data_IF_482652364687
#
_entry.id   IF_482652364687
#
_cell.length_a   1.000
_cell.length_b   1.000
_cell.length_c   1.000
_cell.angle_alpha   90.00
_cell.angle_beta   90.00
_cell.angle_gamma   90.00
#
_symmetry.space_group_name_H-M   'P 1'
#
loop_
_entity.id
_entity.type
_entity.pdbx_description
1 polymer ?
#
# COMPACT_ATOMS: atom_id res chain seq x y z
N UNK A 1 -1.22 12.11 -18.05
CA UNK A 1 -0.90 11.21 -17.62
C UNK A 1 -2.82 10.31 -17.39
N UNK A 2 -3.20 9.82 -18.45
CA UNK A 2 -4.36 9.88 -18.82
C UNK A 2 -5.31 8.94 -18.81
N UNK A 3 -5.12 8.10 -17.51
CA UNK A 3 -6.25 6.88 -17.60
C UNK A 3 -6.45 6.83 -16.73
N UNK A 4 -8.36 6.71 -16.60
CA UNK A 4 -8.97 6.94 -15.81
C UNK A 4 -9.07 5.63 -14.91
N UNK A 5 -9.02 4.78 -15.91
CA UNK A 5 -8.38 3.05 -15.09
C UNK A 5 -7.34 2.70 -14.59
N UNK A 6 -6.56 3.92 -14.74
CA UNK A 6 -5.00 3.74 -13.82
C UNK A 6 -5.37 4.49 -12.57
N UNK A 7 -6.38 5.85 -12.34
CA UNK A 7 -6.60 6.80 -11.27
C UNK A 7 -7.18 6.25 -10.34
N UNK A 8 -8.23 5.26 -11.49
CA UNK A 8 -9.69 4.48 -10.13
C UNK A 8 -8.84 3.10 -8.93
N UNK A 9 -8.01 2.33 -10.37
CA UNK A 9 -6.76 1.25 -9.59
C UNK A 9 -5.90 1.77 -8.49
N UNK A 10 -5.15 2.59 -8.41
CA UNK A 10 -4.74 3.86 -7.60
C UNK A 10 -5.75 4.30 -6.59
N UNK A 11 -6.27 4.93 -6.79
CA UNK A 11 -7.49 5.09 -5.55
C UNK A 11 -8.18 3.71 -4.65
N UNK A 12 -8.36 2.98 -5.26
CA UNK A 12 -9.22 1.76 -4.93
C UNK A 12 -7.53 0.75 -4.26
N UNK A 13 -6.71 0.96 -4.25
CA UNK A 13 -5.30 0.39 -3.56
C UNK A 13 -5.15 0.99 -2.41
N UNK A 14 -5.60 2.49 -1.96
CA UNK A 14 -5.16 3.48 -1.39
C UNK A 14 -4.92 3.09 0.00
N UNK A 15 -6.33 2.38 0.44
CA UNK A 15 -6.65 1.73 1.94
C UNK A 15 -5.67 1.08 2.14
N UNK A 16 -5.41 -0.12 1.22
CA UNK A 16 -4.80 -1.13 1.45
C UNK A 16 -3.18 -1.01 1.27
N UNK A 17 -2.54 0.37 0.78
CA UNK A 17 -1.62 0.77 1.31
C UNK A 17 -1.00 1.00 2.63
N UNK A 18 -1.89 2.28 2.61
CA UNK A 18 -2.24 2.97 3.85
C UNK A 18 -1.80 1.63 5.42
N UNK A 19 -2.88 0.56 4.77
CA UNK A 19 -2.86 -0.35 6.26
C UNK A 19 -1.43 -1.32 6.42
N UNK A 20 -1.22 -1.44 4.91
CA UNK A 20 -0.47 -2.38 5.09
C UNK A 20 1.37 -1.53 5.21
N UNK A 21 1.42 -0.30 4.95
CA UNK A 21 2.51 0.53 5.77
C UNK A 21 2.01 0.89 7.33
N UNK A 22 1.33 0.96 8.09
CA UNK A 22 0.55 1.22 9.06
C UNK A 22 1.12 -0.20 10.04
N UNK A 23 0.42 -1.07 9.37
CA UNK A 23 0.33 -2.64 10.05
C UNK A 23 1.18 -3.66 10.14
N UNK A 24 1.29 -3.97 8.14
CA UNK A 24 2.38 -4.94 7.96
C UNK A 24 3.92 -5.11 7.72
N UNK A 25 4.15 -3.39 6.99
CA UNK A 25 5.36 -3.50 7.10
C UNK A 25 6.33 -3.71 8.52
N UNK A 26 5.86 -2.68 9.63
CA UNK A 26 6.45 -2.90 10.70
C UNK A 26 6.86 -4.32 11.31
N UNK A 27 5.86 -5.19 11.00
CA UNK A 27 5.84 -6.25 12.17
C UNK A 27 6.68 -7.09 11.09
N UNK A 28 6.80 -6.75 9.63
CA UNK A 28 7.42 -7.89 8.72
C UNK A 28 9.15 -7.47 8.81
N UNK A 29 9.38 -6.40 8.84
CA UNK A 29 10.64 -5.76 9.10
C UNK A 29 11.38 -6.01 10.46
N UNK A 30 10.33 -6.17 11.73
CA UNK A 30 11.16 -6.41 13.06
C UNK A 30 11.05 -7.74 12.73
N UNK A 31 10.67 -8.70 12.52
CA UNK A 31 10.51 -10.22 12.09
C UNK A 31 12.41 -10.74 11.21
N UNK A 32 11.97 -9.86 9.87
CA UNK A 32 13.34 -10.18 9.34
C UNK A 32 14.30 -9.36 10.11
N UNK A 33 14.44 -8.29 10.84
CA UNK A 33 15.98 -7.63 11.74
C UNK A 33 15.85 -8.62 12.86
N UNK A 34 14.82 -9.05 13.67
CA UNK A 34 15.07 -10.59 14.57
C UNK A 34 16.30 -11.90 14.07
N UNK A 35 15.22 -11.98 12.90
CA UNK A 35 16.06 -13.62 12.10
C UNK A 35 17.58 -12.84 12.04
N UNK A 36 17.92 -12.03 11.46
CA UNK A 36 19.32 -11.27 10.93
C UNK A 36 20.40 -11.03 11.89
N UNK A 37 19.72 -10.70 13.75
CA UNK A 37 20.78 -10.36 14.95
C UNK A 37 20.76 -11.94 15.28
N UNK A 38 19.76 -12.56 15.15
CA UNK A 38 19.66 -14.31 15.54
C UNK A 38 20.35 -15.13 14.51
N UNK A 39 20.90 -15.05 13.74
CA UNK A 39 21.64 -15.90 13.13
C UNK A 39 22.34 -16.20 13.84
N UNK A 40 23.00 -17.69 14.54
CA UNK A 40 23.92 -18.15 14.67
C UNK A 40 24.93 -18.62 13.94
N UNK A 41 26.11 -18.41 14.04
CA UNK A 41 27.21 -19.49 13.25
C UNK A 41 27.31 -20.62 13.13
N UNK A 42 27.58 -21.15 12.02
CA UNK A 42 27.11 -22.95 11.51
C UNK A 42 27.80 -23.62 12.78
N UNK A 43 27.34 -24.45 13.07
CA UNK A 43 27.65 -25.40 14.45
C UNK A 43 28.98 -25.94 13.83
N UNK A 44 29.89 -26.82 14.67
CA UNK A 44 31.17 -27.92 14.32
C UNK A 44 30.52 -29.01 13.15
N UNK A 45 29.34 -29.35 13.82
CA UNK A 45 28.75 -30.46 12.54
C UNK A 45 28.12 -30.51 11.76
N UNK A 46 27.66 -28.93 11.24
CA UNK A 46 27.15 -28.93 9.86
C UNK A 46 28.35 -28.56 8.83
N UNK A 47 29.89 -28.09 9.46
CA UNK A 47 30.65 -27.81 8.60
C UNK A 47 31.40 -29.44 8.77
N UNK A 48 31.51 -30.37 8.88
CA UNK A 48 31.57 -31.55 8.44
C UNK A 48 30.64 -32.74 7.60
N UNK A 49 29.52 -32.15 7.76
CA UNK A 49 28.26 -32.64 6.91
C UNK A 49 28.18 -32.57 5.23
N UNK A 50 29.30 -31.82 4.44
CA UNK A 50 29.40 -31.13 3.15
C UNK A 50 28.60 -30.17 2.82
N UNK A 51 27.34 -29.86 3.48
CA UNK A 51 25.94 -29.45 2.75
C UNK A 51 25.29 -28.34 3.84
N UNK A 52 26.14 -27.76 4.16
CA UNK A 52 25.69 -26.42 5.04
C UNK A 52 25.81 -25.47 4.55
N UNK A 53 24.32 -24.68 4.00
CA UNK A 53 23.87 -23.11 3.66
C UNK A 53 25.31 -22.48 4.84
N UNK A 54 26.14 -21.63 4.17
CA UNK A 54 27.04 -20.37 4.61
C UNK A 54 26.01 -19.63 5.51
N UNK A 55 26.46 -18.66 6.61
CA UNK A 55 25.59 -18.10 7.16
C UNK A 55 25.94 -16.81 6.22
N UNK A 56 27.06 -16.69 5.78
CA UNK A 56 27.36 -15.35 4.63
C UNK A 56 25.81 -15.76 3.77
N UNK A 57 25.28 -16.86 3.04
CA UNK A 57 24.48 -17.03 2.32
C UNK A 57 23.06 -17.05 3.13
N UNK A 58 22.94 -17.34 3.98
CA UNK A 58 21.30 -17.43 4.78
C UNK A 58 21.23 -15.45 5.02
N UNK A 59 22.55 -14.81 5.79
CA UNK A 59 22.63 -13.89 6.01
C UNK A 59 21.95 -12.73 4.63
N UNK A 60 22.39 -12.84 3.41
CA UNK A 60 22.34 -12.59 2.00
C UNK A 60 20.65 -12.45 2.02
N UNK A 61 20.31 -13.72 1.77
CA UNK A 61 18.80 -13.86 1.61
C UNK A 61 17.88 -12.94 2.72
N UNK A 62 18.10 -13.30 4.05
CA UNK A 62 17.31 -12.25 4.52
C UNK A 62 17.58 -10.77 4.16
N UNK A 63 18.86 -10.35 3.72
CA UNK A 63 19.52 -8.41 3.36
C UNK A 63 18.48 -8.77 2.08
N UNK A 64 18.17 -9.85 1.58
CA UNK A 64 17.04 -9.59 -0.38
C UNK A 64 15.56 -9.60 0.51
N UNK A 65 15.22 -10.32 1.59
CA UNK A 65 13.81 -10.11 1.86
C UNK A 65 13.69 -8.60 2.35
N UNK A 66 14.08 -7.76 3.32
CA UNK A 66 14.60 -6.98 3.45
C UNK A 66 14.25 -5.76 2.74
N UNK A 67 15.24 -5.85 1.18
CA UNK A 67 15.26 -4.66 0.11
C UNK A 67 14.14 -5.40 -0.43
N UNK A 68 13.50 -6.09 -0.56
CA UNK A 68 11.82 -6.54 -1.10
C UNK A 68 11.09 -5.78 -0.54
N UNK A 69 11.23 -6.22 1.21
CA UNK A 69 10.21 -5.15 2.03
C UNK A 69 10.51 -3.88 1.28
N UNK A 70 11.24 -3.57 1.70
CA UNK A 70 11.96 -2.38 1.19
C UNK A 70 11.25 -1.32 0.04
N UNK A 71 11.15 -2.21 -1.11
CA UNK A 71 10.51 -1.85 -2.60
C UNK A 71 8.82 -1.89 -2.22
N UNK A 72 8.53 -2.94 -1.71
CA UNK A 72 6.80 -3.12 -1.44
C UNK A 72 6.35 -1.67 -0.84
N UNK A 73 6.96 -1.57 -0.05
CA UNK A 73 6.89 0.23 1.09
C UNK A 73 7.19 1.28 -0.26
N UNK A 74 7.78 1.54 -0.51
CA UNK A 74 8.19 2.37 -1.75
C UNK A 74 7.55 2.44 -2.78
N UNK A 75 6.46 1.16 -3.14
CA UNK A 75 5.60 1.35 -4.45
C UNK A 75 3.92 2.05 -3.29
N UNK A 76 3.86 0.95 -1.98
CA UNK A 76 2.45 2.14 -1.39
C UNK A 76 2.89 3.21 -1.08
N UNK A 77 3.92 3.81 -0.54
CA UNK A 77 4.00 5.58 -0.24
C UNK A 77 4.14 5.83 -2.21
N UNK A 78 4.79 5.90 -2.96
CA UNK A 78 3.95 6.11 -4.32
C UNK A 78 2.58 6.33 -4.60
N UNK A 79 1.84 5.39 -4.34
CA UNK A 79 0.03 5.21 -3.96
C UNK A 79 -0.26 6.10 -3.33
N UNK A 80 0.24 5.77 -2.54
CA UNK A 80 -0.53 6.79 -1.20
C UNK A 80 -0.58 8.93 -1.65
N UNK A 81 0.50 8.67 -2.23
CA UNK A 81 1.60 10.08 -2.23
C UNK A 81 0.82 10.55 -3.67
N UNK A 82 0.46 9.48 -4.70
CA UNK A 82 -0.09 9.61 -5.99
C UNK A 82 -1.85 9.88 -5.63
N UNK A 83 -2.19 9.43 -4.55
CA UNK A 83 -3.99 9.54 -4.48
C UNK A 83 -3.90 10.88 -3.18
N UNK A 84 -3.08 11.36 -3.00
CA UNK A 84 -3.26 12.76 -1.96
C UNK A 84 -2.73 13.67 -3.05
N UNK A 85 -2.12 13.87 -4.39
CA UNK A 85 -2.23 14.57 -5.32
C UNK A 85 -3.80 14.60 -6.01
N UNK A 86 -4.48 13.39 -5.99
CA UNK A 86 -5.78 13.10 -7.24
C UNK A 86 -6.53 13.83 -5.89
N UNK A 87 -6.58 13.59 -4.74
CA UNK A 87 -7.57 14.61 -4.01
C UNK A 87 -7.08 15.82 -4.23
N UNK A 88 -6.08 16.69 -3.94
CA UNK A 88 -5.81 18.11 -3.97
C UNK A 88 -6.42 18.45 -4.92
N UNK A 89 -6.34 17.55 -6.38
CA UNK A 89 -7.10 18.35 -7.45
C UNK A 89 -8.90 18.04 -7.79
N UNK A 90 -8.98 17.54 -6.38
CA UNK A 90 -10.68 17.40 -6.52
C UNK A 90 -11.70 18.41 -6.08
N UNK A 91 -12.26 19.18 -6.68
CA UNK A 91 -13.27 20.06 -6.49
C UNK A 91 -13.40 20.14 -4.87
N UNK A 92 -13.36 21.12 -3.88
CA UNK A 92 -12.98 21.49 -2.60
C UNK A 92 -14.40 20.49 -2.13
N UNK A 93 -15.41 20.54 -2.25
CA UNK A 93 -16.77 19.95 -2.15
C UNK A 93 -16.93 18.85 -2.02
N UNK A 94 -16.07 18.22 -2.67
CA UNK A 94 -16.48 16.42 -3.21
C UNK A 94 -14.52 15.77 -2.55
N UNK A 95 -14.06 16.80 -1.77
CA UNK A 95 -12.79 16.35 -1.37
C UNK A 95 -13.19 15.14 -0.37
N UNK A 96 -13.27 15.22 0.76
CA UNK A 96 -14.04 14.75 1.59
C UNK A 96 -14.95 13.15 1.09
N UNK A 97 -15.75 13.25 0.63
CA UNK A 97 -16.54 12.15 -0.18
C UNK A 97 -15.48 10.97 -0.49
N UNK A 98 -14.70 11.46 -1.56
CA UNK A 98 -13.37 10.79 -1.53
C UNK A 98 -12.44 9.85 -0.88
N UNK A 99 -12.00 11.04 0.19
CA UNK A 99 -10.99 10.57 1.36
C UNK A 99 -11.94 9.53 1.90
N UNK A 100 -13.26 9.77 2.34
CA UNK A 100 -14.03 8.48 3.24
C UNK A 100 -13.95 7.23 2.64
N UNK A 101 -14.56 7.18 1.00
CA UNK A 101 -14.64 6.54 0.27
C UNK A 101 -13.09 5.45 -0.24
N UNK A 102 -12.00 6.02 0.07
CA UNK A 102 -11.23 5.39 -0.32
C UNK A 102 -10.54 4.90 1.11
N UNK A 103 -10.30 5.52 2.09
CA UNK A 103 -9.40 5.40 3.31
C UNK A 103 -10.54 4.07 4.38
N UNK A 104 -11.95 4.41 4.00
CA UNK A 104 -12.36 3.36 5.08
C UNK A 104 -13.21 2.04 4.15
N UNK A 105 -13.59 1.63 5.07
CA UNK A 105 -14.59 0.21 4.78
C UNK A 105 -16.10 0.55 4.72
N UNK A 106 -16.14 1.04 3.46
CA UNK A 106 -17.94 1.63 3.74
C UNK A 106 -18.46 1.24 2.42
N UNK A 107 -20.12 1.05 2.08
CA UNK A 107 -20.61 0.93 0.93
C UNK A 107 -20.93 2.55 0.59
N UNK A 108 -21.11 2.41 -0.71
CA UNK A 108 -21.81 3.41 -1.32
C UNK A 108 -22.86 3.83 -0.97
N UNK A 109 -23.74 2.89 -0.36
CA UNK A 109 -25.35 3.50 0.36
C UNK A 109 -25.15 4.52 1.66
N UNK A 110 -23.47 3.68 2.07
CA UNK A 110 -23.70 4.61 3.64
C UNK A 110 -22.98 5.92 3.69
N UNK A 111 -21.85 6.13 2.62
CA UNK A 111 -21.66 7.27 1.88
C UNK A 111 -22.75 8.61 1.95
N UNK A 112 -23.62 8.18 0.76
CA UNK A 112 -24.64 8.64 -0.07
C UNK A 112 -25.49 9.45 1.49
N UNK A 113 -25.66 8.13 2.59
CA UNK A 113 -25.99 8.88 3.74
C UNK A 113 -25.49 9.82 4.58
N UNK A 114 -24.47 9.59 4.90
CA UNK A 114 -23.37 10.15 5.85
C UNK A 114 -22.94 11.35 5.22
N UNK A 115 -22.90 11.94 3.73
CA UNK A 115 -22.94 13.23 3.26
C UNK A 115 -24.16 13.81 2.80
N UNK A 116 -25.41 13.50 3.02
CA UNK A 116 -26.74 13.63 2.39
C UNK A 116 -26.74 13.78 0.57
N UNK A 117 -26.39 12.43 0.43
CA UNK A 117 -26.94 12.38 -1.39
C UNK A 117 -27.20 11.35 -1.48
N UNK A 118 -28.22 10.95 -2.67
CA UNK A 118 -28.70 10.15 -3.22
C UNK A 118 -27.03 9.28 -3.81
N UNK A 119 -27.45 7.85 -3.71
CA UNK A 119 -26.75 6.94 -3.77
C UNK A 119 -25.96 7.18 -5.34
N UNK A 120 -26.94 7.39 -6.56
CA UNK A 120 -27.07 7.51 -7.98
C UNK A 120 -25.78 8.90 -7.62
N UNK A 121 -26.13 9.85 -7.14
CA UNK A 121 -25.40 11.01 -7.14
C UNK A 121 -23.67 10.72 -6.55
N UNK A 122 -23.64 10.01 -5.94
CA UNK A 122 -22.06 9.81 -5.42
C UNK A 122 -21.50 9.08 -6.90
N UNK A 123 -22.18 7.86 -7.12
CA UNK A 123 -21.30 7.49 -8.53
C UNK A 123 -21.33 8.35 -9.38
N UNK A 124 -22.10 9.36 -9.66
CA UNK A 124 -21.84 10.89 -10.59
C UNK A 124 -20.47 11.61 -10.13
N UNK A 125 -20.58 11.63 -9.23
CA UNK A 125 -19.58 12.39 -8.59
C UNK A 125 -18.21 11.57 -8.62
N UNK A 126 -18.09 10.10 -8.23
CA UNK A 126 -16.81 9.72 -8.42
C UNK A 126 -16.71 9.78 -9.78
N UNK A 127 -17.22 9.43 -10.74
CA UNK A 127 -17.21 9.00 -12.34
C UNK A 127 -16.84 10.62 -12.94
N UNK A 128 -17.26 11.75 -12.63
CA UNK A 128 -17.05 12.89 -13.40
C UNK A 128 -15.66 13.60 -12.77
N UNK A 129 -15.26 13.25 -11.44
CA UNK A 129 -13.94 13.89 -10.95
C UNK A 129 -13.02 12.61 -11.36
N UNK A 130 -13.37 11.74 -11.63
CA UNK A 130 -12.25 10.80 -11.97
C UNK A 130 -12.14 11.16 -13.75
N UNK A 131 -12.86 11.25 -14.26
CA UNK A 131 -12.75 11.62 -16.07
C UNK A 131 -12.26 13.25 -16.28
N UNK A 132 -12.90 14.21 -14.97
CA UNK A 132 -12.03 15.63 -15.10
C UNK A 132 -10.75 15.54 -15.16
N UNK A 133 -10.33 15.05 -13.49
CA UNK A 133 -8.69 14.35 -13.18
C UNK A 133 -7.86 13.79 -14.45
N UNK A 134 -8.47 12.92 -15.16
CA UNK A 134 -7.65 11.80 -16.10
C UNK A 134 -7.57 12.74 -17.85
N UNK A 135 -8.63 13.92 -17.93
CA UNK A 135 -8.72 14.95 -19.00
C UNK A 135 -7.80 16.13 -18.75
N UNK A 136 -7.54 16.39 -17.73
CA UNK A 136 -6.42 17.60 -17.93
C UNK A 136 -4.90 17.40 -17.80
#
# INVERSE_FOLDING_TARGET
MNDVNYIKGQLQSWRACINWIAEKYPEKLFELEHNLKNLKGISYEEKQGGHGIDESLRRSEINDEINKLKKEKQHCESVISFCEMIIEKIQPHYQDIFRYRYTTYSTISWIAYKFGYEKKTIYQIIDRETERIANE
#
